data_IF_958846562644
#
_entry.id   IF_958846562644
#
_cell.length_a   1.000
_cell.length_b   1.000
_cell.length_c   1.000
_cell.angle_alpha   90.00
_cell.angle_beta   90.00
_cell.angle_gamma   90.00
#
_symmetry.space_group_name_H-M   'P 1'
#
loop_
_entity.id
_entity.type
_entity.pdbx_description
1 polymer ?
#
# COMPACT_ATOMS: atom_id res chain seq x y z
N UNK A 1 -36.14 51.50 24.43
CA UNK A 1 -36.88 50.48 24.19
C UNK A 1 -35.97 49.95 22.42
N UNK A 2 -37.04 50.83 21.71
CA UNK A 2 -36.54 50.54 20.06
C UNK A 2 -34.71 50.58 19.93
N UNK A 3 -34.05 51.34 20.16
CA UNK A 3 -32.48 51.41 20.09
C UNK A 3 -31.67 49.95 20.98
N UNK A 4 -31.80 49.54 21.91
CA UNK A 4 -31.90 48.56 22.60
C UNK A 4 -31.94 46.86 21.67
N UNK A 5 -33.14 47.16 20.96
CA UNK A 5 -33.42 46.27 20.38
C UNK A 5 -32.84 46.11 18.82
N UNK A 6 -32.50 47.08 18.44
CA UNK A 6 -31.39 47.35 17.41
C UNK A 6 -30.11 46.59 17.70
N UNK A 7 -29.46 46.93 18.50
CA UNK A 7 -28.14 46.36 19.15
C UNK A 7 -28.32 44.85 19.45
N UNK A 8 -29.08 44.42 20.07
CA UNK A 8 -29.08 42.93 20.15
C UNK A 8 -29.02 42.76 18.48
N UNK A 9 -30.02 42.69 17.56
CA UNK A 9 -30.19 42.29 16.21
C UNK A 9 -28.60 42.55 15.80
N UNK A 10 -28.12 43.70 15.72
CA UNK A 10 -26.87 43.66 15.42
C UNK A 10 -25.65 42.71 15.81
N UNK A 11 -25.84 42.25 17.33
CA UNK A 11 -24.77 41.60 18.00
C UNK A 11 -25.16 40.15 17.83
N UNK A 12 -26.69 39.60 17.27
CA UNK A 12 -26.94 38.39 16.81
C UNK A 12 -26.66 37.88 15.75
N UNK A 13 -26.63 38.94 14.69
CA UNK A 13 -25.91 38.90 13.21
C UNK A 13 -24.68 38.63 13.25
N UNK A 14 -23.86 38.93 14.57
CA UNK A 14 -22.30 39.43 14.64
C UNK A 14 -22.14 37.52 15.04
N UNK A 15 -22.96 37.06 16.05
CA UNK A 15 -22.34 35.71 16.39
C UNK A 15 -23.23 34.71 15.12
N UNK A 16 -24.14 35.34 14.63
CA UNK A 16 -24.56 34.14 13.40
C UNK A 16 -23.48 34.11 12.21
N UNK A 17 -23.10 34.95 12.03
CA UNK A 17 -21.63 34.93 11.05
C UNK A 17 -20.57 33.91 11.42
N UNK A 18 -19.74 34.67 12.88
CA UNK A 18 -18.93 33.90 13.92
C UNK A 18 -19.51 32.59 13.84
N UNK A 19 -20.63 31.90 13.96
CA UNK A 19 -21.03 30.86 14.23
C UNK A 19 -20.69 30.04 12.67
N UNK A 20 -21.00 30.90 11.20
CA UNK A 20 -21.04 30.18 10.00
C UNK A 20 -19.21 30.26 9.87
N UNK A 21 -18.96 30.74 9.87
CA UNK A 21 -17.31 31.11 10.02
C UNK A 21 -16.87 29.41 10.59
N UNK A 22 -17.05 29.39 11.62
CA UNK A 22 -16.79 27.90 12.51
C UNK A 22 -17.36 26.47 11.98
N UNK A 23 -18.49 27.38 11.45
CA UNK A 23 -18.95 25.42 10.91
C UNK A 23 -17.94 25.63 9.30
N UNK A 24 -17.74 26.43 8.74
CA UNK A 24 -16.86 26.43 7.34
C UNK A 24 -15.51 26.14 7.83
N UNK A 25 -14.95 26.43 9.18
CA UNK A 25 -14.07 26.27 9.84
C UNK A 25 -13.72 24.55 9.70
N UNK A 26 -14.78 24.30 10.44
CA UNK A 26 -14.88 22.83 11.06
C UNK A 26 -15.03 21.39 9.58
N UNK A 27 -15.75 22.21 8.67
CA UNK A 27 -15.58 21.44 7.16
C UNK A 27 -14.27 21.22 6.77
N UNK A 28 -13.57 22.63 6.94
CA UNK A 28 -12.36 22.45 6.18
C UNK A 28 -11.09 21.74 6.94
N UNK A 29 -11.54 21.67 8.24
CA UNK A 29 -10.45 20.50 8.89
C UNK A 29 -10.82 19.30 8.58
N UNK A 30 -11.95 18.85 8.47
CA UNK A 30 -12.53 17.66 7.84
C UNK A 30 -12.17 16.91 6.89
N UNK A 31 -11.90 18.22 5.48
CA UNK A 31 -11.23 17.86 4.89
C UNK A 31 -10.08 17.69 4.59
N UNK A 32 -9.15 18.45 4.93
CA UNK A 32 -7.99 18.63 5.60
C UNK A 32 -7.78 17.06 5.89
N UNK A 33 -8.21 16.65 7.01
CA UNK A 33 -8.23 15.10 7.91
C UNK A 33 -8.27 14.23 6.88
N UNK A 34 -9.15 14.46 6.02
CA UNK A 34 -9.78 13.33 5.04
C UNK A 34 -8.24 13.16 3.60
N UNK A 35 -7.70 14.60 3.49
CA UNK A 35 -6.67 14.39 2.43
C UNK A 35 -5.64 14.23 2.99
N UNK A 36 -5.26 14.12 4.18
CA UNK A 36 -4.11 13.30 5.05
C UNK A 36 -3.96 12.22 5.09
N UNK A 37 -5.49 11.43 5.43
CA UNK A 37 -5.89 10.15 5.64
C UNK A 37 -5.71 9.27 4.56
N UNK A 38 -6.16 9.86 3.16
CA UNK A 38 -6.05 9.46 1.86
C UNK A 38 -3.94 9.27 1.28
N UNK A 39 -3.81 10.16 2.10
CA UNK A 39 -2.14 10.63 1.99
C UNK A 39 -1.60 9.16 2.41
N UNK A 40 -2.16 8.81 3.53
CA UNK A 40 -1.29 8.00 4.33
C UNK A 40 -1.58 6.53 4.10
N UNK A 41 -2.83 6.41 3.53
CA UNK A 41 -3.47 5.20 2.51
C UNK A 41 -2.53 4.70 1.35
N UNK A 42 -2.18 6.03 0.27
CA UNK A 42 -1.64 5.99 -0.39
C UNK A 42 0.04 5.38 -0.14
N UNK A 43 0.60 6.17 0.92
CA UNK A 43 2.48 5.39 1.90
C UNK A 43 2.09 4.34 2.11
N UNK A 44 0.82 3.61 2.60
CA UNK A 44 0.74 2.09 3.12
C UNK A 44 0.54 1.22 2.02
N UNK A 45 -0.11 1.95 1.19
CA UNK A 45 0.06 0.61 0.00
C UNK A 45 1.22 0.80 -1.21
N UNK A 46 1.86 1.70 -0.76
CA UNK A 46 3.17 2.34 -1.65
C UNK A 46 4.39 1.08 -0.85
N UNK A 47 4.01 0.95 0.46
CA UNK A 47 4.76 0.48 1.32
C UNK A 47 4.61 -1.42 1.31
N UNK A 48 3.16 -1.87 1.25
CA UNK A 48 2.37 -2.65 0.90
C UNK A 48 3.01 -3.70 -0.39
N UNK A 49 2.71 -3.01 -1.56
CA UNK A 49 3.42 -2.95 -2.55
C UNK A 49 4.98 -3.58 -2.46
N UNK A 50 5.36 -3.11 -1.97
CA UNK A 50 7.37 -3.25 -1.75
C UNK A 50 7.36 -4.80 -1.12
N UNK A 51 6.75 -4.89 -0.18
CA UNK A 51 6.69 -6.46 0.43
C UNK A 51 5.71 -7.00 0.05
N UNK A 52 4.84 -7.30 -1.06
CA UNK A 52 4.54 -7.78 -2.12
C UNK A 52 4.95 -8.47 -3.12
N UNK A 53 6.19 -7.25 -4.01
CA UNK A 53 7.24 -7.65 -4.27
C UNK A 53 8.28 -8.62 -4.14
N UNK A 54 8.70 -8.19 -2.56
CA UNK A 54 9.63 -9.48 -2.25
C UNK A 54 9.04 -10.59 -2.31
N UNK A 55 8.28 -10.68 -1.08
CA UNK A 55 7.18 -11.88 -0.81
C UNK A 55 7.16 -12.57 -2.40
N UNK A 56 6.56 -12.33 -3.49
CA UNK A 56 6.05 -13.21 -4.71
C UNK A 56 7.28 -13.34 -5.39
N UNK A 57 8.64 -12.84 -4.87
CA UNK A 57 10.27 -13.36 -5.21
C UNK A 57 10.79 -14.26 -4.96
N UNK A 58 10.28 -14.40 -3.03
CA UNK A 58 10.97 -15.08 -2.30
C UNK A 58 9.71 -16.55 -2.05
N UNK A 59 8.97 -16.85 -2.33
CA UNK A 59 7.55 -17.77 -2.34
C UNK A 59 8.15 -18.95 -3.36
N UNK A 60 8.58 -18.61 -4.51
CA UNK A 60 8.71 -19.73 -5.71
C UNK A 60 10.36 -20.13 -4.92
N UNK A 61 11.17 -19.21 -4.76
CA UNK A 61 13.07 -19.75 -4.22
C UNK A 61 12.61 -20.46 -2.93
N UNK A 62 11.71 -20.48 -2.10
CA UNK A 62 11.67 -20.70 -0.73
C UNK A 62 11.19 -22.03 -1.33
N UNK A 63 9.80 -22.37 -2.34
CA UNK A 63 9.34 -23.73 -1.76
C UNK A 63 10.87 -24.17 -2.90
N UNK A 64 11.31 -24.11 -3.91
CA UNK A 64 12.12 -24.94 -4.84
C UNK A 64 13.35 -25.57 -3.47
N UNK A 65 13.82 -24.21 -2.50
CA UNK A 65 15.01 -24.53 -1.27
C UNK A 65 13.84 -25.47 -0.16
N UNK A 66 12.78 -25.62 -0.49
CA UNK A 66 11.87 -26.50 0.55
C UNK A 66 12.15 -28.21 0.16
N UNK A 67 11.80 -27.76 -1.43
CA UNK A 67 11.44 -29.73 -2.04
C UNK A 67 12.58 -29.69 -1.95
N UNK A 68 14.26 -29.14 -2.27
CA UNK A 68 15.36 -29.53 -2.68
C UNK A 68 16.09 -29.63 -0.91
N UNK A 69 15.49 -29.11 -0.18
CA UNK A 69 15.94 -29.51 1.35
C UNK A 69 15.16 -30.29 1.87
N UNK A 70 13.98 -31.01 2.11
CA UNK A 70 13.42 -32.41 2.11
C UNK A 70 14.70 -33.76 1.63
N UNK A 71 14.55 -34.64 2.68
CA UNK A 71 15.77 -35.59 2.69
C UNK A 71 15.29 -36.66 1.24
N UNK A 72 14.90 -36.28 0.42
CA UNK A 72 14.28 -37.51 -0.38
C UNK A 72 15.62 -38.22 -0.91
N UNK A 73 15.77 -39.51 -0.41
CA UNK A 73 16.61 -40.39 -0.83
C UNK A 73 16.73 -41.19 -2.40
N UNK A 74 15.83 -40.44 -2.58
CA UNK A 74 15.27 -41.38 -4.00
C UNK A 74 15.15 -40.05 -5.11
N UNK A 75 15.26 -38.96 -5.62
CA UNK A 75 15.03 -37.88 -6.45
C UNK A 75 15.53 -38.52 -7.95
N UNK A 76 14.88 -38.70 -8.90
CA UNK A 76 15.51 -39.67 -9.77
C UNK A 76 15.95 -38.46 -11.10
N UNK A 77 15.65 -36.92 -10.84
CA UNK A 77 16.58 -35.68 -10.76
C UNK A 77 18.39 -35.48 -10.83
N UNK A 78 18.29 -36.42 -9.55
CA UNK A 78 19.84 -36.09 -8.82
C UNK A 78 20.70 -37.03 -9.62
N UNK A 79 20.15 -38.51 -9.71
CA UNK A 79 21.33 -39.27 -10.65
C UNK A 79 21.45 -38.01 -12.14
N UNK A 80 20.78 -37.67 -12.58
CA UNK A 80 21.40 -36.39 -13.57
C UNK A 80 22.78 -35.59 -13.22
N UNK A 81 23.54 -35.13 -13.53
CA UNK A 81 24.91 -34.53 -13.66
C UNK A 81 24.73 -33.23 -13.78
N UNK A 82 23.48 -32.91 -14.26
CA UNK A 82 23.09 -31.56 -14.29
C UNK A 82 22.07 -30.95 -13.34
N UNK A 83 21.37 -31.89 -12.70
CA UNK A 83 19.50 -31.42 -12.20
C UNK A 83 20.00 -30.50 -11.50
N UNK A 84 21.02 -30.16 -10.60
CA UNK A 84 21.34 -28.66 -9.85
C UNK A 84 21.57 -27.81 -10.65
N UNK A 85 21.87 -28.02 -11.89
CA UNK A 85 22.33 -26.93 -12.58
C UNK A 85 20.92 -26.22 -13.38
N UNK A 86 20.30 -26.96 -13.58
CA UNK A 86 18.36 -27.36 -14.22
C UNK A 86 17.85 -26.31 -13.06
N UNK A 87 17.72 -26.52 -11.77
CA UNK A 87 16.83 -26.00 -10.63
C UNK A 87 17.60 -24.52 -10.77
N UNK A 88 18.66 -24.19 -10.69
CA UNK A 88 18.92 -22.97 -10.66
C UNK A 88 18.69 -22.07 -11.75
N UNK A 89 18.86 -22.67 -13.03
CA UNK A 89 17.86 -22.33 -13.99
C UNK A 89 16.96 -21.32 -13.84
N UNK A 90 15.84 -22.51 -13.56
CA UNK A 90 14.88 -22.74 -13.34
C UNK A 90 14.20 -21.89 -12.31
N UNK A 91 14.66 -21.62 -11.15
CA UNK A 91 14.86 -20.46 -10.30
C UNK A 91 15.08 -18.96 -10.62
N UNK A 92 16.08 -19.30 -11.48
CA UNK A 92 16.27 -17.69 -12.19
C UNK A 92 15.34 -17.84 -13.10
N UNK A 93 15.04 -18.61 -13.96
CA UNK A 93 14.05 -18.35 -14.82
C UNK A 93 12.55 -17.64 -14.39
N UNK A 94 12.36 -18.80 -13.11
CA UNK A 94 10.96 -17.71 -12.77
C UNK A 94 11.31 -16.45 -11.67
N UNK A 95 12.35 -16.35 -10.94
CA UNK A 95 12.39 -14.71 -10.66
C UNK A 95 12.35 -13.79 -11.76
N UNK A 96 13.16 -13.78 -12.83
CA UNK A 96 12.96 -12.92 -14.22
C UNK A 96 11.52 -13.03 -14.28
N UNK A 97 10.98 -13.92 -14.57
CA UNK A 97 9.53 -14.07 -15.03
C UNK A 97 8.72 -13.04 -14.12
N UNK A 98 8.67 -13.41 -13.15
CA UNK A 98 8.20 -12.28 -11.91
C UNK A 98 8.52 -11.04 -11.75
N UNK A 99 10.01 -10.65 -12.01
CA UNK A 99 10.41 -8.98 -12.22
C UNK A 99 9.96 -8.86 -13.94
N UNK A 100 9.97 -9.47 -14.85
CA UNK A 100 9.74 -9.01 -16.21
C UNK A 100 8.02 -8.58 -15.70
N UNK A 101 7.06 -9.62 -15.33
CA UNK A 101 5.58 -9.66 -14.98
C UNK A 101 5.73 -8.12 -14.34
N UNK A 102 6.08 -7.97 -12.97
CA UNK A 102 6.21 -6.13 -12.37
C UNK A 102 6.74 -5.41 -13.15
N UNK A 103 7.74 -5.54 -13.90
CA UNK A 103 8.19 -4.26 -15.26
C UNK A 103 7.24 -4.25 -15.78
N UNK A 104 6.23 -5.48 -16.58
CA UNK A 104 5.33 -4.89 -17.60
C UNK A 104 4.08 -4.37 -17.49
N UNK A 105 3.45 -4.80 -15.81
CA UNK A 105 2.50 -3.99 -15.52
C UNK A 105 2.31 -3.07 -14.93
N UNK A 106 3.41 -2.22 -15.02
CA UNK A 106 3.64 -0.42 -14.47
C UNK A 106 2.85 -0.43 -12.65
N UNK A 107 3.90 -1.18 -11.96
CA UNK A 107 3.69 -1.10 -10.90
C UNK A 107 4.98 -0.41 -10.20
N UNK A 108 5.76 0.13 -11.37
CA UNK A 108 7.32 1.06 -10.85
C UNK A 108 6.37 2.49 -12.38
#
# INVERSE_FOLDING_TARGET
>A
DKETRRQLRFADRHVSHLLDSVFHLREYITQVREAYQAQIEIEQNQVMKVFTVITTVFLPLTLIAGWYGMNFTAIPELEWRYGYLYVILLSVFVCSLCILFFKHKKWF
#
